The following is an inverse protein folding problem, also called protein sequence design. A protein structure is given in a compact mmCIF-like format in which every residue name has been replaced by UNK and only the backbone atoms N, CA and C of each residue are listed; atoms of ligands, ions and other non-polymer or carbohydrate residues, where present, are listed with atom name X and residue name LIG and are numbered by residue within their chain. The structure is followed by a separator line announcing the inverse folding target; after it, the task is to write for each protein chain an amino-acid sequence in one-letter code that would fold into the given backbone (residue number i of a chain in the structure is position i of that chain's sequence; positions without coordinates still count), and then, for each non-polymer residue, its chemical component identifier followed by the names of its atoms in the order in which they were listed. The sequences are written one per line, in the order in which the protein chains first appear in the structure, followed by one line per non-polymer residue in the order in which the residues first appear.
data_IF_291519257687
#
_entry.id   IF_291519257687
#
_cell.length_a   1.000
_cell.length_b   1.000
_cell.length_c   1.000
_cell.angle_alpha   90.00
_cell.angle_beta   90.00
_cell.angle_gamma   90.00
#
_symmetry.space_group_name_H-M   'P 1'
#
loop_
_entity.id
_entity.type
_entity.pdbx_description
1 polymer ?
#
# COMPACT_ATOMS: atom_id res chain seq x y z
N UNK A 1 4.08 -45.33 -47.11
CA UNK A 1 4.10 -44.13 -46.34
C UNK A 1 3.71 -44.50 -44.91
N UNK A 2 4.59 -43.98 -44.00
CA UNK A 2 4.59 -44.06 -43.14
C UNK A 2 3.65 -43.31 -42.27
N UNK A 3 2.33 -43.89 -41.40
CA UNK A 3 1.52 -43.35 -40.80
C UNK A 3 2.43 -43.32 -39.10
N UNK A 4 2.89 -41.79 -38.91
CA UNK A 4 2.42 -41.43 -37.41
C UNK A 4 2.54 -40.11 -37.23
N UNK A 5 1.08 -39.52 -37.12
CA UNK A 5 0.67 -38.15 -36.98
C UNK A 5 1.24 -38.26 -35.40
N UNK A 6 2.33 -38.23 -35.03
CA UNK A 6 2.91 -38.10 -33.38
C UNK A 6 2.90 -36.39 -33.06
N UNK A 7 2.08 -35.67 -33.27
CA UNK A 7 2.82 -34.11 -32.44
C UNK A 7 1.98 -34.39 -31.39
N UNK A 8 2.88 -34.24 -30.02
CA UNK A 8 2.48 -34.01 -29.06
C UNK A 8 1.93 -32.42 -28.57
N UNK A 9 0.91 -32.21 -27.95
CA UNK A 9 0.34 -30.78 -27.58
C UNK A 9 1.01 -30.51 -26.26
N UNK A 10 2.06 -29.68 -26.44
CA UNK A 10 2.90 -29.12 -25.40
C UNK A 10 1.60 -27.91 -24.48
N UNK A 11 0.63 -28.37 -23.52
CA UNK A 11 0.32 -27.21 -22.78
C UNK A 11 0.82 -26.68 -22.02
N UNK A 12 1.16 -25.52 -22.86
CA UNK A 12 1.49 -24.28 -22.26
C UNK A 12 0.57 -23.92 -21.21
N UNK A 13 1.11 -23.61 -20.03
CA UNK A 13 0.58 -23.33 -18.41
C UNK A 13 0.81 -21.68 -18.19
N UNK A 14 -0.44 -21.23 -18.97
CA UNK A 14 -0.29 -19.93 -18.99
C UNK A 14 -0.67 -18.71 -17.48
N UNK A 15 -1.55 -19.59 -16.88
CA UNK A 15 -2.17 -19.17 -15.87
C UNK A 15 -1.57 -19.13 -14.52
N UNK A 16 -1.04 -18.15 -14.22
CA UNK A 16 -0.37 -17.59 -11.96
C UNK A 16 -1.10 -17.12 -11.28
N UNK A 17 -1.32 -17.46 -10.37
CA UNK A 17 -2.25 -17.35 -9.11
C UNK A 17 -2.08 -15.73 -9.04
N UNK A 18 -3.25 -14.86 -8.84
CA UNK A 18 -3.17 -13.74 -8.58
C UNK A 18 -2.53 -12.98 -7.66
N UNK A 19 -1.74 -11.86 -7.92
CA UNK A 19 -1.00 -11.41 -6.73
C UNK A 19 -1.23 -10.31 -5.93
N UNK A 20 -3.29 -9.92 -6.08
CA UNK A 20 -3.82 -8.88 -5.26
C UNK A 20 -2.75 -7.73 -5.20
N UNK A 21 -2.08 -7.53 -6.57
CA UNK A 21 -1.89 -5.96 -6.27
C UNK A 21 -2.83 -4.54 -6.36
N UNK A 22 -2.49 -3.56 -6.50
CA UNK A 22 -3.07 -2.41 -6.26
C UNK A 22 -3.33 -1.76 -5.48
N UNK A 23 -4.07 -0.52 -4.90
CA UNK A 23 -4.08 0.40 -4.04
C UNK A 23 -5.04 -0.35 -2.78
N UNK A 24 -4.43 0.30 -1.83
CA UNK A 24 -5.22 -0.32 -0.32
C UNK A 24 -5.60 1.15 0.34
N UNK A 25 -5.25 1.95 0.33
CA UNK A 25 -5.47 3.24 0.81
C UNK A 25 -6.25 4.33 -0.26
N UNK A 26 -7.40 4.86 -0.46
CA UNK A 26 -7.56 6.07 -0.96
C UNK A 26 -7.32 7.07 -0.23
N UNK A 27 -7.30 8.12 -0.96
CA UNK A 27 -7.46 9.47 -0.51
C UNK A 27 -8.27 10.01 0.67
N UNK A 28 -7.97 10.58 1.57
CA UNK A 28 -8.51 11.40 2.79
C UNK A 28 -8.93 10.32 3.41
N UNK A 29 -8.28 9.09 3.49
CA UNK A 29 -8.00 7.97 4.69
C UNK A 29 -7.15 8.24 5.23
N UNK A 30 -7.52 8.07 6.75
CA UNK A 30 -6.41 8.06 8.04
C UNK A 30 -5.65 6.89 7.89
N UNK A 31 -4.22 6.70 8.11
CA UNK A 31 -2.86 5.84 7.67
C UNK A 31 -2.22 6.20 9.00
N UNK A 32 -1.80 4.79 9.40
CA UNK A 32 -0.90 4.75 10.57
C UNK A 32 0.34 4.15 10.00
N UNK A 33 1.69 4.98 10.49
CA UNK A 33 2.98 4.26 10.12
C UNK A 33 2.49 2.81 10.21
N UNK A 34 3.76 2.50 9.02
CA UNK A 34 3.84 0.95 8.65
C UNK A 34 2.92 0.52 7.86
N UNK A 35 1.41 1.22 7.79
CA UNK A 35 1.05 0.93 6.68
C UNK A 35 0.70 0.45 5.50
N UNK A 36 0.48 -0.09 4.71
CA UNK A 36 0.59 -0.52 3.26
C UNK A 36 -0.35 0.49 2.52
N UNK A 37 0.04 1.19 1.36
CA UNK A 37 -0.59 2.17 0.84
C UNK A 37 -1.07 1.47 -0.33
N UNK A 38 -0.27 0.67 -1.40
CA UNK A 38 -0.35 0.65 -2.48
C UNK A 38 0.77 -0.81 -2.71
N UNK A 39 0.47 -1.66 -3.17
CA UNK A 39 1.17 -2.88 -3.78
C UNK A 39 1.36 -3.18 -5.42
N UNK A 40 2.70 -2.64 -6.14
CA UNK A 40 2.84 -2.38 -7.63
C UNK A 40 3.69 -3.04 -7.74
N UNK A 41 3.68 -3.18 -9.28
CA UNK A 41 4.80 -3.56 -10.06
C UNK A 41 5.80 -2.89 -10.61
N UNK A 42 7.28 -2.55 -10.61
CA UNK A 42 7.08 -1.31 -11.09
C UNK A 42 7.16 -0.26 -10.08
N UNK A 43 7.46 1.23 -10.96
CA UNK A 43 7.33 2.82 -9.91
C UNK A 43 5.80 3.70 -10.54
N UNK A 44 5.13 2.93 -10.64
CA UNK A 44 3.66 3.67 -11.53
C UNK A 44 3.39 4.57 -10.76
N UNK A 45 3.53 4.68 -9.16
CA UNK A 45 3.33 5.78 -8.04
C UNK A 45 4.98 5.64 -7.65
N UNK A 46 5.03 7.00 -7.19
CA UNK A 46 6.07 7.74 -6.38
C UNK A 46 6.26 8.15 -4.91
N UNK A 47 6.42 7.57 -3.72
CA UNK A 47 6.95 7.92 -2.67
C UNK A 47 7.19 9.00 -2.44
N UNK A 48 6.55 10.24 -1.61
CA UNK A 48 7.16 11.40 -1.68
C UNK A 48 7.88 11.23 -0.15
N UNK A 49 9.17 11.61 0.18
CA UNK A 49 10.28 11.26 1.43
C UNK A 49 9.71 12.47 2.09
N UNK A 50 9.69 12.50 3.40
CA UNK A 50 10.09 11.48 4.35
C UNK A 50 8.39 10.75 4.78
N UNK A 51 7.28 11.66 4.26
CA UNK A 51 6.48 10.96 4.95
C UNK A 51 6.04 9.25 4.10
N UNK A 52 6.31 9.17 3.08
CA UNK A 52 5.99 7.74 2.65
C UNK A 52 7.50 7.09 1.86
N UNK A 53 7.48 5.82 1.92
CA UNK A 53 8.93 5.11 1.64
C UNK A 53 8.31 4.04 0.37
N UNK A 54 9.19 3.69 -0.20
CA UNK A 54 9.07 2.22 -0.92
C UNK A 54 10.05 1.65 -0.65
N UNK A 55 9.36 0.10 -0.85
CA UNK A 55 9.94 -1.10 -0.24
C UNK A 55 10.87 -1.96 -1.75
N UNK A 56 11.42 -2.96 -0.85
CA UNK A 56 12.69 -3.76 -2.18
C UNK A 56 11.21 -4.24 -3.20
N UNK A 57 9.95 -4.69 -3.26
CA UNK A 57 8.65 -4.83 -3.99
C UNK A 57 8.62 -3.72 -4.58
N UNK A 58 8.45 -2.87 -4.61
CA UNK A 58 8.15 -1.40 -5.04
C UNK A 58 6.52 -1.20 -4.29
N UNK A 59 6.09 -1.69 -3.24
CA UNK A 59 5.34 -1.57 -2.70
C UNK A 59 5.84 -0.24 -1.60
N UNK A 60 4.61 0.45 -1.75
CA UNK A 60 4.03 1.99 -1.15
C UNK A 60 4.14 1.97 0.55
N UNK A 61 4.94 2.01 1.31
CA UNK A 61 4.17 2.61 2.65
C UNK A 61 4.37 3.73 3.27
N UNK A 62 3.19 3.51 4.76
CA UNK A 62 3.34 5.20 5.05
C UNK A 62 4.51 5.17 6.50
N UNK A 63 5.26 6.08 6.65
CA UNK A 63 6.26 6.67 7.28
C UNK A 63 5.65 7.03 8.90
N UNK A 64 4.65 7.90 8.55
CA UNK A 64 3.92 8.79 9.75
C UNK A 64 2.44 8.52 9.47
N UNK A 65 1.68 8.98 10.31
CA UNK A 65 0.24 8.79 10.66
C UNK A 65 -0.24 9.97 10.17
N UNK A 66 -1.60 10.42 9.65
CA UNK A 66 -2.41 11.14 8.81
C UNK A 66 -3.26 10.64 7.46
N UNK A 67 -3.43 12.23 6.97
CA UNK A 67 -4.46 11.83 5.37
C UNK A 67 -3.60 11.40 4.73
N UNK A 68 -4.25 10.44 3.89
CA UNK A 68 -3.80 9.94 2.36
C UNK A 68 -3.99 11.16 1.31
N UNK A 69 -2.98 11.99 0.42
CA UNK A 69 -3.26 12.39 -0.65
C UNK A 69 -2.91 12.01 -1.85
N UNK A 70 -3.10 11.55 -2.99
CA UNK A 70 -2.27 11.38 -4.38
C UNK A 70 -2.04 12.93 -5.45
N UNK A 71 -1.21 13.27 -5.31
CA UNK A 71 -0.74 14.35 -6.49
C UNK A 71 0.30 13.53 -7.67
N UNK A 72 -1.19 13.17 -8.53
CA UNK A 72 -1.26 12.53 -10.04
C UNK A 72 -0.38 10.91 -9.24
N UNK A 73 0.81 11.12 -10.07
CA UNK A 73 1.26 9.64 -9.74
C UNK A 73 2.57 9.93 -8.22
N UNK A 74 2.10 10.81 -7.04
CA UNK A 74 3.10 11.01 -5.96
C UNK A 74 2.36 10.88 -5.03
N UNK A 75 2.79 10.06 -4.00
CA UNK A 75 1.73 9.70 -2.50
C UNK A 75 2.09 10.87 -1.26
N UNK A 76 1.59 11.54 -0.59
CA UNK A 76 1.90 12.14 -0.09
C UNK A 76 0.85 11.84 1.61
N UNK A 77 1.39 12.09 2.74
CA UNK A 77 0.72 11.66 4.16
C UNK A 77 1.11 13.21 4.80
N UNK A 78 -0.54 13.95 4.63
CA UNK A 78 -0.09 15.49 5.39
C UNK A 78 -0.49 14.91 6.94
N UNK A 79 0.52 15.36 7.60
CA UNK A 79 0.39 15.05 9.39
C UNK A 79 -1.01 15.72 9.89
N UNK A 80 -1.40 15.20 10.75
CA UNK A 80 -2.63 15.91 11.47
C UNK A 80 -1.79 16.75 12.03
N UNK A 81 -1.99 18.07 12.98
CA UNK A 81 -1.01 18.33 14.29
C UNK A 81 -1.18 17.06 15.33
N UNK A 82 -0.15 16.85 15.63
CA UNK A 82 -0.15 16.07 17.10
C UNK A 82 -0.62 16.90 17.87
N UNK A 83 -2.31 16.22 18.57
CA UNK A 83 -2.86 16.61 19.77
C UNK A 83 -1.60 17.11 20.80
N UNK A 84 -1.46 18.59 21.11
CA UNK A 84 -0.58 18.85 21.79
C UNK A 84 -1.12 18.25 23.20
N UNK A 85 0.25 17.67 23.98
CA UNK A 85 0.14 17.06 25.28
C UNK A 85 -1.10 17.61 26.73
N UNK A 86 -1.74 18.59 26.18
CA UNK A 86 -2.94 18.93 27.09
C UNK A 86 -4.00 18.28 27.16
N UNK A 87 -4.57 17.62 25.99
CA UNK A 87 -5.53 16.80 26.15
C UNK A 87 -5.94 15.35 26.79
N UNK A 88 -4.69 15.00 27.19
CA UNK A 88 -4.89 13.74 27.69
C UNK A 88 -4.78 13.97 29.39
N UNK A 89 -4.81 14.92 29.80
CA UNK A 89 -5.28 15.24 31.47
C UNK A 89 -6.82 14.48 31.33
N UNK A 90 -7.45 14.77 30.59
CA UNK A 90 -8.99 14.48 30.61
C UNK A 90 -9.02 13.33 30.63
N UNK A 91 -8.39 12.16 29.61
CA UNK A 91 -9.20 10.91 29.33
C UNK A 91 -9.08 10.05 30.80
N UNK A 92 -7.94 10.26 31.19
CA UNK A 92 -7.64 9.35 32.80
C UNK A 92 -8.33 9.92 34.16
N UNK A 93 -10.03 11.18 34.17
CA UNK A 93 -10.52 11.12 35.19
C UNK A 93 -11.79 10.54 34.52
N UNK A 94 -12.60 9.92 33.76
CA UNK A 94 -13.69 9.46 33.27
C UNK A 94 -13.86 7.86 32.92
N UNK A 95 -12.58 7.03 33.73
CA UNK A 95 -12.19 5.31 33.90
C UNK A 95 -11.97 4.58 35.38
N UNK A 96 -12.61 5.71 35.98
CA UNK A 96 -12.89 5.61 37.94
C UNK A 96 -13.88 5.96 38.40
N UNK A 97 -15.36 5.56 37.27
CA UNK A 97 -16.44 4.88 37.77
C UNK A 97 -16.92 3.73 36.80
#
# INVERSE_FOLDING_TARGET
MAHKKGAGSTKNGRDSNPKRLGVKRFAGQWVFPGQVLVRQRGAVFKPSLPQTQRGRDFTIYSNRPGFLSFKGRRLEVSCAPRPSLLVCKFAHLWAME
#
